data_IF_398058781661
#
_entry.id   IF_398058781661
#
_cell.length_a   1.000
_cell.length_b   1.000
_cell.length_c   1.000
_cell.angle_alpha   90.00
_cell.angle_beta   90.00
_cell.angle_gamma   90.00
#
_symmetry.space_group_name_H-M   'P 1'
#
loop_
_entity.id
_entity.type
_entity.pdbx_description
1 polymer ?
#
# COMPACT_ATOMS: atom_id res chain seq x y z
N UNK A 1 -10.18 47.56 24.51
CA UNK A 1 -10.69 47.28 22.97
C UNK A 1 -10.04 45.21 23.03
N UNK A 2 -10.95 44.59 22.48
CA UNK A 2 -10.61 43.05 22.88
C UNK A 2 -9.47 42.94 21.81
N UNK A 3 -8.69 41.87 22.31
CA UNK A 3 -8.03 41.28 21.48
C UNK A 3 -8.78 39.80 21.02
N UNK A 4 -8.65 39.51 20.10
CA UNK A 4 -9.40 38.55 18.97
C UNK A 4 -8.38 37.34 19.55
N UNK A 5 -8.91 36.49 20.37
CA UNK A 5 -8.79 34.86 20.10
C UNK A 5 -8.98 34.46 18.94
N UNK A 6 -8.35 34.48 18.25
CA UNK A 6 -8.80 32.89 17.13
C UNK A 6 -8.39 31.90 17.35
N UNK A 7 -10.44 31.11 17.71
CA UNK A 7 -10.37 30.36 18.17
C UNK A 7 -10.21 29.34 16.66
N UNK A 8 -8.85 28.46 16.35
CA UNK A 8 -8.98 27.80 14.77
C UNK A 8 -9.25 26.34 15.61
N UNK A 9 -10.87 26.23 15.51
CA UNK A 9 -11.03 25.49 15.57
C UNK A 9 -10.82 23.87 14.57
N UNK A 10 -10.04 23.26 14.89
CA UNK A 10 -9.68 21.71 14.38
C UNK A 10 -10.79 20.32 13.97
N UNK A 11 -11.21 20.78 12.57
CA UNK A 11 -12.29 20.37 12.10
C UNK A 11 -11.80 19.46 11.60
N UNK A 12 -11.70 17.95 12.63
CA UNK A 12 -11.26 16.53 12.14
C UNK A 12 -12.46 15.99 11.86
N UNK A 13 -12.65 15.57 10.44
CA UNK A 13 -13.70 14.94 9.37
C UNK A 13 -14.50 14.09 9.97
N UNK A 14 -15.43 13.58 9.79
CA UNK A 14 -16.36 12.47 10.21
C UNK A 14 -15.88 10.84 9.92
N UNK A 15 -14.86 10.99 9.46
CA UNK A 15 -14.18 9.73 8.70
C UNK A 15 -13.49 9.14 10.03
N UNK A 16 -13.03 9.96 11.53
CA UNK A 16 -12.28 9.52 12.84
C UNK A 16 -13.32 8.72 13.82
N UNK A 17 -14.63 8.77 13.64
CA UNK A 17 -15.22 8.12 14.41
C UNK A 17 -15.50 6.82 14.13
N UNK A 18 -15.35 6.41 12.85
CA UNK A 18 -15.65 4.86 12.25
C UNK A 18 -14.09 4.23 11.97
N UNK A 19 -13.05 4.99 12.47
CA UNK A 19 -11.55 4.70 12.82
C UNK A 19 -11.36 4.24 14.38
N UNK A 20 -12.05 4.44 15.18
CA UNK A 20 -12.65 4.07 16.69
C UNK A 20 -13.09 2.85 16.65
N UNK A 21 -14.28 2.89 16.04
CA UNK A 21 -14.99 1.76 16.27
C UNK A 21 -14.62 0.61 15.15
N UNK A 22 -13.89 0.97 14.30
CA UNK A 22 -13.41 -0.19 13.00
C UNK A 22 -12.05 -0.83 13.97
N UNK A 23 -11.20 0.31 14.50
CA UNK A 23 -9.78 -0.64 15.27
C UNK A 23 -10.02 -0.48 16.55
N UNK A 24 -10.09 -1.34 17.56
CA UNK A 24 -10.10 -1.38 18.92
C UNK A 24 -8.80 -1.32 19.15
N UNK A 25 -8.75 -0.46 20.12
CA UNK A 25 -7.05 -0.12 20.85
C UNK A 25 -6.57 -1.24 21.58
N UNK A 26 -5.30 -1.38 21.34
CA UNK A 26 -4.94 -2.51 22.80
C UNK A 26 -4.89 -1.62 24.31
N UNK A 27 -4.88 -1.97 25.26
CA UNK A 27 -4.89 -1.28 26.59
C UNK A 27 -3.68 -0.87 26.56
N UNK A 28 -2.93 0.49 26.88
CA UNK A 28 -1.40 0.67 28.08
C UNK A 28 -0.08 0.54 26.67
N UNK A 29 -0.09 0.66 25.59
CA UNK A 29 1.03 0.60 24.25
C UNK A 29 0.81 0.44 23.39
N UNK A 30 1.47 1.23 22.24
CA UNK A 30 1.28 1.79 21.02
C UNK A 30 1.85 0.50 20.25
N UNK A 31 1.13 -0.52 19.41
CA UNK A 31 1.31 -1.39 18.61
C UNK A 31 2.31 -0.99 17.68
N UNK A 32 3.51 -2.26 17.66
CA UNK A 32 4.27 -2.26 16.54
C UNK A 32 4.35 -2.36 15.05
N UNK A 33 3.42 -2.68 15.13
CA UNK A 33 2.40 -3.25 13.53
C UNK A 33 1.27 -2.39 13.58
N UNK A 34 1.08 -1.88 12.33
CA UNK A 34 -0.25 -1.46 11.58
C UNK A 34 -1.70 -2.28 11.94
N UNK A 35 -2.65 -2.13 12.28
CA UNK A 35 -4.24 -2.95 12.98
C UNK A 35 -4.41 -3.33 11.56
N UNK A 36 -4.10 -2.81 10.19
CA UNK A 36 -4.44 -3.35 8.63
C UNK A 36 -5.87 -2.75 8.43
N UNK A 37 -6.71 -3.68 7.41
CA UNK A 37 -7.39 -3.81 6.53
C UNK A 37 -8.46 -4.99 6.77
N UNK A 38 -9.15 -4.90 6.25
CA UNK A 38 -10.36 -6.07 6.37
C UNK A 38 -10.75 -6.03 4.78
N UNK A 39 -9.83 -6.80 3.73
CA UNK A 39 -9.79 -6.56 2.25
C UNK A 39 -9.71 -8.18 1.44
N UNK A 40 -9.12 -9.01 2.37
CA UNK A 40 -9.22 -10.63 1.97
C UNK A 40 -9.98 -11.31 3.34
N UNK A 41 -10.83 -11.37 2.74
CA UNK A 41 -12.45 -11.63 4.03
C UNK A 41 -13.64 -12.30 3.25
N UNK A 42 -13.71 -12.25 2.33
CA UNK A 42 -15.22 -13.21 1.51
C UNK A 42 -14.84 -14.19 1.36
N UNK A 43 -15.63 -15.20 1.98
CA UNK A 43 -15.91 -16.67 1.88
C UNK A 43 -15.42 -17.01 0.60
N UNK A 44 -14.39 -18.14 0.00
CA UNK A 44 -14.03 -18.12 -1.51
C UNK A 44 -14.99 -18.42 -2.19
N UNK A 45 -16.77 -18.24 -1.76
CA UNK A 45 -17.84 -19.27 -2.69
C UNK A 45 -18.30 -18.21 -3.28
N UNK A 46 -17.56 -17.27 -4.25
CA UNK A 46 -17.78 -16.55 -4.87
C UNK A 46 -16.82 -16.61 -6.56
N UNK A 47 -15.88 -18.07 -6.19
CA UNK A 47 -15.07 -18.09 -7.37
C UNK A 47 -15.54 -17.94 -8.43
N UNK A 48 -15.07 -17.13 -9.39
CA UNK A 48 -15.16 -17.09 -11.00
C UNK A 48 -15.10 -18.48 -11.37
N UNK A 49 -15.92 -19.24 -12.81
CA UNK A 49 -15.45 -20.01 -13.33
C UNK A 49 -14.04 -19.95 -13.81
N UNK A 50 -12.72 -20.65 -13.26
CA UNK A 50 -11.70 -20.91 -13.90
C UNK A 50 -11.29 -21.56 -15.10
N UNK A 51 -12.47 -21.69 -15.48
CA UNK A 51 -12.01 -22.24 -16.96
C UNK A 51 -10.83 -21.70 -17.99
N UNK A 52 -10.54 -22.51 -18.78
CA UNK A 52 -9.76 -21.93 -19.68
C UNK A 52 -10.48 -21.51 -20.66
N UNK A 53 -10.80 -20.74 -21.17
CA UNK A 53 -11.26 -19.98 -22.50
C UNK A 53 -10.49 -20.29 -23.90
N UNK A 54 -11.31 -21.01 -24.33
CA UNK A 54 -10.78 -21.54 -25.84
C UNK A 54 -11.69 -20.80 -26.53
N UNK A 55 -12.25 -20.51 -26.55
CA UNK A 55 -12.74 -19.40 -27.76
C UNK A 55 -11.77 -18.78 -28.95
N UNK A 56 -11.88 -18.93 -29.79
CA UNK A 56 -10.92 -18.54 -30.72
C UNK A 56 -9.42 -19.34 -30.85
N UNK A 57 -9.21 -20.21 -30.32
CA UNK A 57 -7.75 -20.96 -30.16
C UNK A 57 -7.90 -21.67 -30.97
N UNK A 58 -6.48 -22.33 -32.02
CA UNK A 58 -6.28 -23.02 -32.63
C UNK A 58 -4.65 -24.06 -31.98
N UNK A 59 -5.22 -25.38 -31.85
CA UNK A 59 -3.90 -25.88 -31.17
C UNK A 59 -3.10 -25.93 -32.37
N UNK A 60 -2.18 -25.85 -32.05
CA UNK A 60 -0.61 -25.96 -32.76
C UNK A 60 0.05 -27.14 -32.92
N UNK A 61 -0.17 -28.41 -31.87
CA UNK A 61 -0.23 -29.80 -32.18
C UNK A 61 -0.94 -30.32 -31.72
N UNK A 62 -1.34 -31.58 -31.36
CA UNK A 62 -1.98 -32.70 -31.17
C UNK A 62 -2.14 -32.52 -29.77
N UNK A 63 -1.33 -32.50 -29.01
CA UNK A 63 -0.64 -32.47 -27.24
C UNK A 63 -1.87 -31.47 -26.42
N UNK A 64 -1.64 -30.08 -27.16
CA UNK A 64 -2.07 -28.81 -27.12
C UNK A 64 -4.20 -29.05 -27.39
N UNK A 65 -3.82 -29.46 -28.49
CA UNK A 65 -5.48 -30.10 -28.83
C UNK A 65 -6.31 -30.86 -27.63
N UNK A 66 -5.22 -32.00 -27.48
CA UNK A 66 -6.30 -32.80 -26.37
C UNK A 66 -6.47 -31.79 -25.14
N UNK A 67 -5.27 -31.23 -24.37
CA UNK A 67 -5.03 -30.44 -23.48
C UNK A 67 -6.74 -29.55 -23.74
N UNK A 68 -6.73 -28.81 -24.53
CA UNK A 68 -7.86 -27.87 -24.82
C UNK A 68 -9.57 -28.40 -24.74
N UNK A 69 -9.23 -29.80 -25.50
CA UNK A 69 -10.51 -30.34 -25.06
C UNK A 69 -10.96 -31.07 -23.39
N UNK A 70 -9.75 -31.22 -22.92
CA UNK A 70 -9.63 -32.14 -21.14
C UNK A 70 -10.80 -31.19 -20.71
N UNK A 71 -11.60 -32.18 -20.01
CA UNK A 71 -11.92 -31.49 -18.75
C UNK A 71 -11.07 -30.81 -17.24
N UNK A 72 -11.38 -29.74 -16.92
CA UNK A 72 -10.99 -29.11 -15.75
C UNK A 72 -10.01 -30.00 -14.66
N UNK A 73 -10.52 -31.00 -14.60
CA UNK A 73 -10.11 -31.88 -13.56
C UNK A 73 -8.70 -32.35 -14.24
N UNK A 74 -8.72 -32.66 -15.71
CA UNK A 74 -7.77 -33.36 -16.62
C UNK A 74 -6.70 -32.48 -16.86
N UNK A 75 -7.22 -30.95 -16.84
CA UNK A 75 -6.25 -29.93 -17.02
C UNK A 75 -5.62 -29.61 -15.99
N UNK A 76 -5.71 -30.10 -14.81
CA UNK A 76 -5.23 -29.66 -13.19
C UNK A 76 -4.24 -30.85 -12.91
N UNK A 77 -4.33 -32.10 -13.35
CA UNK A 77 -3.62 -33.28 -13.48
C UNK A 77 -2.24 -32.75 -14.41
N UNK A 78 -2.59 -32.70 -15.35
CA UNK A 78 -1.24 -32.15 -17.04
C UNK A 78 -0.51 -30.64 -16.01
N UNK A 79 -1.16 -29.96 -15.40
CA UNK A 79 -0.29 -29.02 -14.66
C UNK A 79 0.66 -29.34 -13.63
N UNK A 80 -0.52 -30.23 -13.02
CA UNK A 80 0.93 -30.27 -11.88
C UNK A 80 1.83 -31.24 -11.93
N UNK A 81 1.80 -32.33 -13.23
CA UNK A 81 2.36 -33.03 -13.90
C UNK A 81 3.64 -32.20 -14.76
N UNK A 82 3.39 -31.32 -14.76
CA UNK A 82 4.08 -30.19 -15.54
C UNK A 82 4.49 -30.48 -17.24
N UNK A 83 3.05 -31.23 -17.57
CA UNK A 83 3.29 -31.03 -19.08
C UNK A 83 3.15 -30.21 -19.93
N UNK A 84 2.87 -29.20 -19.06
CA UNK A 84 2.33 -27.45 -19.77
C UNK A 84 3.92 -26.90 -19.51
N UNK A 85 4.61 -27.37 -18.88
CA UNK A 85 5.94 -26.70 -19.01
C UNK A 85 6.59 -27.12 -20.55
N UNK A 86 6.66 -28.82 -20.70
CA UNK A 86 7.41 -29.51 -21.83
C UNK A 86 6.92 -28.83 -23.00
N UNK A 87 5.26 -28.88 -22.61
CA UNK A 87 4.64 -28.33 -24.15
C UNK A 87 5.15 -27.35 -24.86
N UNK A 88 5.35 -26.25 -24.04
CA UNK A 88 5.44 -24.90 -24.28
C UNK A 88 6.98 -24.20 -24.15
N UNK A 89 7.67 -25.29 -24.06
CA UNK A 89 9.61 -25.03 -23.97
C UNK A 89 10.08 -25.01 -25.57
N UNK A 90 10.44 -23.81 -25.55
CA UNK A 90 10.85 -23.51 -27.16
C UNK A 90 10.99 -23.39 -28.47
N UNK A 91 9.25 -24.60 -28.30
CA UNK A 91 9.38 -24.54 -29.80
C UNK A 91 7.82 -23.85 -30.21
N UNK A 92 6.86 -23.87 -29.17
CA UNK A 92 5.13 -23.22 -29.17
C UNK A 92 5.09 -22.42 -28.44
N UNK A 93 5.10 -21.10 -29.27
CA UNK A 93 4.31 -19.85 -28.14
C UNK A 93 3.35 -20.36 -27.35
N UNK A 94 3.25 -20.14 -25.97
CA UNK A 94 2.42 -20.13 -25.51
C UNK A 94 0.83 -19.08 -25.85
N UNK A 95 -0.63 -19.75 -25.84
CA UNK A 95 -1.24 -18.49 -25.93
C UNK A 95 -1.17 -17.59 -25.07
N UNK A 96 -1.86 -16.23 -25.09
CA UNK A 96 -2.16 -15.62 -24.27
C UNK A 96 -3.39 -16.31 -23.03
N UNK A 97 -4.21 -16.33 -23.40
CA UNK A 97 -5.15 -17.20 -23.23
C UNK A 97 -4.93 -18.18 -21.80
N UNK A 98 -3.72 -19.15 -22.06
CA UNK A 98 -3.49 -20.31 -21.46
C UNK A 98 -2.43 -19.53 -19.84
N UNK A 99 -1.87 -18.54 -20.91
CA UNK A 99 -1.09 -17.41 -19.45
C UNK A 99 -1.74 -16.64 -18.69
N UNK A 100 -2.94 -16.21 -18.75
CA UNK A 100 -4.05 -15.36 -18.30
C UNK A 100 -4.50 -16.39 -17.31
N UNK A 101 -5.02 -17.85 -17.99
CA UNK A 101 -5.60 -18.93 -17.15
C UNK A 101 -4.66 -19.39 -16.32
N UNK A 102 -3.30 -19.68 -16.19
CA UNK A 102 -2.35 -20.14 -15.28
C UNK A 102 -2.26 -18.58 -14.23
N UNK A 103 -2.01 -17.77 -14.70
CA UNK A 103 -2.28 -16.89 -14.09
C UNK A 103 -3.36 -16.57 -12.62
N UNK A 104 -4.28 -16.92 -13.13
CA UNK A 104 -5.65 -16.72 -12.11
C UNK A 104 -5.58 -18.17 -11.45
N UNK A 105 -5.22 -19.25 -12.33
CA UNK A 105 -4.92 -20.33 -11.10
C UNK A 105 -4.42 -20.27 -9.72
N UNK A 106 -3.56 -19.12 -9.94
CA UNK A 106 -2.48 -19.02 -9.15
C UNK A 106 -3.12 -18.57 -7.26
N UNK A 107 -4.34 -18.36 -7.95
CA UNK A 107 -5.53 -18.09 -6.34
C UNK A 107 -6.30 -19.10 -6.25
N UNK A 108 -6.22 -20.67 -6.31
CA UNK A 108 -6.57 -21.54 -5.80
C UNK A 108 -6.13 -22.03 -5.06
N UNK A 109 -6.30 -23.40 -4.50
CA UNK A 109 -5.39 -24.09 -3.77
C UNK A 109 -3.84 -23.93 -3.86
N UNK A 110 -3.50 -24.56 -1.92
CA UNK A 110 -2.07 -24.00 -2.10
C UNK A 110 -1.25 -25.12 -3.25
N UNK A 111 -1.87 -26.59 -3.35
CA UNK A 111 -1.06 -27.23 -4.78
C UNK A 111 -1.27 -26.73 -5.91
N UNK A 112 -2.66 -26.63 -6.26
CA UNK A 112 -2.83 -25.95 -7.43
C UNK A 112 -1.73 -24.61 -7.49
N UNK A 113 -1.78 -23.38 -6.87
CA UNK A 113 -1.06 -22.49 -6.82
C UNK A 113 0.39 -22.44 -7.63
N UNK A 114 0.73 -22.91 -6.39
CA UNK A 114 2.54 -23.20 -6.56
C UNK A 114 2.62 -23.99 -8.20
N UNK A 115 2.16 -24.64 -8.84
CA UNK A 115 2.29 -25.33 -10.08
C UNK A 115 2.03 -24.18 -11.22
N UNK A 116 1.31 -23.93 -10.97
CA UNK A 116 0.39 -22.62 -11.82
C UNK A 116 1.53 -21.67 -11.86
N UNK A 117 1.85 -20.67 -10.69
CA UNK A 117 3.00 -20.09 -10.64
C UNK A 117 4.44 -20.65 -11.67
N UNK A 118 4.65 -21.39 -11.39
CA UNK A 118 6.12 -22.03 -11.79
C UNK A 118 6.23 -22.59 -13.26
N UNK A 119 4.87 -23.03 -13.84
CA UNK A 119 4.59 -23.25 -14.74
C UNK A 119 4.30 -21.56 -16.33
N UNK A 120 3.79 -20.68 -15.23
CA UNK A 120 3.62 -19.60 -15.77
C UNK A 120 5.06 -18.94 -15.62
N UNK A 121 5.74 -18.80 -14.74
CA UNK A 121 7.26 -18.33 -14.75
C UNK A 121 8.06 -19.04 -15.83
N UNK A 122 8.28 -20.22 -15.47
CA UNK A 122 9.57 -21.07 -16.89
C UNK A 122 9.23 -20.64 -17.90
N UNK A 123 7.71 -21.17 -18.59
CA UNK A 123 7.68 -20.76 -19.94
C UNK A 123 7.75 -19.00 -19.83
N UNK A 124 7.24 -17.85 -19.36
CA UNK A 124 8.01 -16.76 -19.84
C UNK A 124 9.27 -16.65 -20.09
N UNK A 125 10.11 -16.98 -18.79
CA UNK A 125 11.81 -17.05 -18.74
C UNK A 125 11.84 -17.38 -20.43
N UNK A 126 11.53 -18.81 -20.75
CA UNK A 126 11.56 -19.73 -22.17
C UNK A 126 11.38 -18.32 -23.15
N UNK A 127 10.30 -17.74 -23.02
CA UNK A 127 9.82 -17.09 -23.86
C UNK A 127 10.86 -15.92 -24.25
N UNK A 128 11.65 -15.59 -23.46
CA UNK A 128 12.09 -14.41 -23.63
C UNK A 128 13.56 -14.74 -23.54
N UNK A 129 14.02 -15.79 -23.21
CA UNK A 129 15.31 -16.64 -23.55
C UNK A 129 15.82 -16.59 -25.18
N UNK A 130 14.23 -17.24 -25.99
CA UNK A 130 14.01 -17.97 -27.19
C UNK A 130 13.78 -16.27 -28.05
N UNK A 131 13.30 -15.10 -27.35
CA UNK A 131 12.70 -13.84 -28.33
C UNK A 131 14.43 -13.51 -29.02
N UNK A 132 14.41 -13.23 -30.22
CA UNK A 132 15.38 -12.46 -30.86
C UNK A 132 15.03 -10.61 -30.31
N UNK A 133 16.65 -9.85 -30.37
CA UNK A 133 16.95 -8.98 -29.88
C UNK A 133 16.26 -7.60 -29.63
N UNK A 134 14.91 -8.10 -30.44
CA UNK A 134 14.03 -6.56 -30.35
C UNK A 134 12.55 -6.95 -30.22
N UNK A 135 12.18 -8.34 -30.23
CA UNK A 135 10.87 -8.64 -29.60
C UNK A 135 10.29 -9.69 -29.00
N UNK A 136 10.41 -9.34 -27.57
CA UNK A 136 10.47 -10.18 -26.73
C UNK A 136 8.68 -9.73 -26.55
N UNK A 137 8.18 -10.78 -26.67
CA UNK A 137 6.73 -10.61 -26.91
C UNK A 137 6.25 -11.49 -25.55
N UNK A 138 6.59 -11.17 -24.40
CA UNK A 138 5.82 -11.71 -22.98
C UNK A 138 4.60 -10.86 -22.92
N UNK A 139 3.63 -12.47 -22.24
CA UNK A 139 2.07 -11.66 -21.40
C UNK A 139 2.66 -11.20 -20.21
N UNK A 140 2.14 -9.86 -19.98
CA UNK A 140 1.64 -9.13 -18.93
C UNK A 140 0.13 -8.76 -18.70
N UNK A 141 0.28 -9.51 -17.75
CA UNK A 141 -1.70 -9.39 -17.03
C UNK A 141 -1.91 -7.84 -17.13
N UNK A 142 -3.23 -7.74 -17.76
CA UNK A 142 -3.88 -5.99 -17.28
C UNK A 142 -4.70 -6.20 -15.94
N UNK A 143 -4.84 -4.39 -15.49
CA UNK A 143 -5.07 -4.36 -14.39
C UNK A 143 -6.74 -5.00 -14.08
N UNK A 144 -7.21 -5.35 -14.77
CA UNK A 144 -8.83 -6.63 -15.04
C UNK A 144 -8.41 -8.16 -14.76
N UNK A 145 -7.03 -8.68 -14.73
CA UNK A 145 -6.49 -9.85 -14.83
C UNK A 145 -6.00 -9.85 -13.29
N UNK A 146 -5.56 -8.62 -12.74
CA UNK A 146 -4.75 -8.53 -11.19
C UNK A 146 -5.70 -8.32 -10.40
N UNK A 147 -7.29 -7.42 -10.94
CA UNK A 147 -8.16 -6.97 -9.53
C UNK A 147 -8.87 -8.37 -9.84
N UNK A 148 -9.27 -9.18 -10.03
CA UNK A 148 -9.65 -10.48 -10.49
C UNK A 148 -9.61 -11.25 -9.75
N UNK A 149 -7.56 -12.05 -10.04
CA UNK A 149 -6.69 -12.37 -8.83
C UNK A 149 -7.15 -12.16 -7.62
N UNK A 150 -7.24 -10.73 -7.40
CA UNK A 150 -7.27 -10.42 -6.00
C UNK A 150 -8.99 -10.50 -5.47
N UNK A 151 -9.85 -9.88 -6.20
CA UNK A 151 -11.27 -10.41 -5.79
C UNK A 151 -11.07 -12.55 -5.73
N UNK A 152 -10.63 -12.91 -6.70
CA UNK A 152 -10.55 -14.75 -6.42
C UNK A 152 -9.99 -15.09 -4.74
N UNK A 153 -8.98 -14.62 -4.58
CA UNK A 153 -8.53 -14.61 -3.04
C UNK A 153 -8.98 -13.93 -1.71
N UNK A 154 -10.69 -13.73 -2.55
CA UNK A 154 -11.58 -12.90 -1.25
C UNK A 154 -11.65 -11.64 -1.14
N UNK A 155 -11.13 -10.63 -2.13
CA UNK A 155 -11.51 -9.43 -2.01
C UNK A 155 -12.05 -8.71 -2.68
N UNK A 156 -13.52 -7.88 -1.82
CA UNK A 156 -14.58 -7.13 -2.29
C UNK A 156 -14.19 -6.19 -3.56
N UNK A 157 -14.68 -5.89 -4.66
CA UNK A 157 -14.97 -5.23 -5.60
C UNK A 157 -14.72 -3.77 -4.64
N UNK A 158 -15.50 -3.15 -3.85
CA UNK A 158 -15.32 -1.93 -3.00
C UNK A 158 -13.97 -1.73 -2.07
N UNK A 159 -13.41 -2.85 -1.97
CA UNK A 159 -12.17 -2.67 -1.34
C UNK A 159 -11.20 -2.81 -2.47
N UNK A 160 -10.79 -2.84 -3.61
CA UNK A 160 -10.09 -3.07 -4.85
C UNK A 160 -9.58 -1.74 -5.25
N UNK A 161 -11.18 -0.65 -5.53
CA UNK A 161 -11.06 0.57 -6.24
C UNK A 161 -12.08 1.84 -4.90
N UNK A 162 -11.14 1.89 -4.29
CA UNK A 162 -11.74 3.29 -3.47
C UNK A 162 -11.70 4.44 -3.49
N UNK A 163 -11.21 5.10 -4.79
CA UNK A 163 -10.83 6.24 -5.43
C UNK A 163 -11.34 6.10 -6.57
N UNK A 164 -12.17 5.23 -7.36
CA UNK A 164 -13.06 4.98 -8.87
C UNK A 164 -12.14 5.19 -10.04
N UNK A 165 -10.57 5.11 -9.27
CA UNK A 165 -9.54 4.77 -10.16
C UNK A 165 -9.68 3.97 -11.48
N UNK A 166 -10.68 2.82 -11.06
CA UNK A 166 -10.69 1.83 -11.87
C UNK A 166 -12.14 2.11 -13.11
N UNK A 167 -12.55 2.91 -12.64
CA UNK A 167 -14.15 3.01 -13.22
C UNK A 167 -14.53 2.98 -14.92
N UNK A 168 -13.33 3.35 -15.82
CA UNK A 168 -13.47 2.98 -17.28
C UNK A 168 -13.90 1.40 -17.36
N UNK A 169 -12.71 0.29 -16.52
CA UNK A 169 -12.43 -0.39 -17.02
C UNK A 169 -13.78 -1.38 -16.20
N UNK A 170 -14.23 -1.08 -15.31
CA UNK A 170 -15.58 -1.63 -14.22
C UNK A 170 -16.93 -0.65 -14.10
N UNK A 171 -17.13 0.17 -15.74
CA UNK A 171 -18.31 0.66 -16.04
C UNK A 171 -19.11 -0.07 -15.91
N UNK A 172 -20.16 0.26 -15.06
CA UNK A 172 -21.47 -0.57 -14.68
C UNK A 172 -22.94 -1.20 -16.00
N UNK A 173 -22.20 -0.82 -17.44
CA UNK A 173 -22.77 -2.17 -18.10
C UNK A 173 -21.90 -2.89 -18.95
N UNK A 174 -20.47 -3.29 -18.68
CA UNK A 174 -19.74 -4.29 -18.80
C UNK A 174 -18.92 -4.93 -17.89
N UNK A 175 -19.03 -4.23 -16.69
CA UNK A 175 -18.60 -5.02 -15.11
C UNK A 175 -19.95 -5.30 -14.26
N UNK A 176 -21.03 -5.96 -14.79
CA UNK A 176 -21.25 -7.26 -13.63
C UNK A 176 -20.35 -7.82 -13.19
N UNK A 177 -19.44 -7.63 -12.33
CA UNK A 177 -19.14 -8.76 -11.41
C UNK A 177 -20.06 -10.61 -11.49
N UNK A 178 -20.06 -11.32 -12.49
CA UNK A 178 -21.20 -12.02 -12.76
C UNK A 178 -21.85 -12.39 -11.76
N UNK A 179 -22.39 -12.09 -10.60
CA UNK A 179 -23.35 -11.99 -9.28
C UNK A 179 -24.82 -12.43 -9.50
N UNK A 180 -25.02 -12.45 -11.35
CA UNK A 180 -26.38 -12.96 -12.12
C UNK A 180 -26.49 -14.03 -12.57
N UNK A 181 -25.69 -14.20 -13.24
CA UNK A 181 -25.72 -15.31 -14.27
C UNK A 181 -24.98 -16.86 -14.15
N UNK A 182 -24.94 -17.28 -12.96
CA UNK A 182 -24.38 -18.63 -12.69
C UNK A 182 -25.57 -19.36 -11.98
N UNK A 183 -26.83 -20.10 -12.95
CA UNK A 183 -27.97 -20.58 -12.78
C UNK A 183 -28.23 -21.74 -14.05
N UNK A 184 -27.04 -22.35 -14.74
CA UNK A 184 -27.10 -23.30 -15.45
C UNK A 184 -25.71 -24.16 -15.58
N UNK A 185 -25.57 -25.09 -16.06
CA UNK A 185 -25.60 -26.50 -15.99
C UNK A 185 -24.24 -26.96 -14.87
N UNK A 186 -24.48 -27.72 -13.57
CA UNK A 186 -24.36 -29.09 -13.41
C UNK A 186 -22.35 -29.11 -13.24
N UNK A 187 -21.69 -28.01 -12.82
CA UNK A 187 -20.72 -28.08 -12.08
C UNK A 187 -20.73 -28.30 -10.59
N UNK A 188 -20.30 -29.43 -9.99
CA UNK A 188 -20.08 -29.40 -8.23
C UNK A 188 -18.89 -28.07 -7.70
N UNK A 189 -19.94 -27.30 -7.45
CA UNK A 189 -19.64 -26.61 -6.45
C UNK A 189 -18.68 -26.92 -5.31
N UNK A 190 -17.45 -27.31 -5.43
CA UNK A 190 -16.27 -27.14 -4.40
C UNK A 190 -16.38 -26.11 -3.86
N UNK A 191 -17.06 -26.58 -2.46
CA UNK A 191 -16.79 -25.71 -1.27
C UNK A 191 -15.93 -25.70 -0.42
N UNK A 192 -14.78 -25.12 -1.22
CA UNK A 192 -13.12 -24.60 -0.14
C UNK A 192 -13.99 -23.81 1.06
N UNK A 193 -14.53 -24.75 2.16
CA UNK A 193 -15.30 -23.99 3.43
C UNK A 193 -13.49 -23.14 3.99
N UNK A 194 -12.73 -22.81 3.80
CA UNK A 194 -11.90 -22.03 4.83
C UNK A 194 -11.25 -20.92 3.98
N UNK A 195 -11.30 -19.55 4.43
CA UNK A 195 -10.43 -18.57 3.95
C UNK A 195 -9.08 -18.93 4.22
N UNK A 196 -8.55 -18.50 3.25
CA UNK A 196 -6.91 -19.14 3.29
C UNK A 196 -6.04 -18.44 4.34
N UNK A 197 -5.11 -19.57 4.85
CA UNK A 197 -4.30 -18.73 6.23
C UNK A 197 -3.75 -18.35 5.61
N UNK A 198 -3.80 -17.11 6.74
CA UNK A 198 -2.56 -15.95 6.42
C UNK A 198 -1.23 -16.14 5.73
N UNK A 199 -0.58 -16.97 6.17
CA UNK A 199 0.62 -17.89 5.38
C UNK A 199 0.45 -17.86 3.92
N UNK A 200 -0.76 -18.66 3.75
CA UNK A 200 -0.56 -19.16 2.23
C UNK A 200 -1.67 -17.80 1.25
N UNK A 201 -1.87 -17.19 2.13
CA UNK A 201 -2.96 -15.80 1.48
C UNK A 201 -0.80 -14.47 1.14
N UNK A 202 -0.53 -14.71 2.23
CA UNK A 202 0.90 -14.10 2.09
C UNK A 202 1.90 -14.69 0.68
N UNK A 203 2.09 -16.09 0.76
CA UNK A 203 2.85 -16.69 0.14
C UNK A 203 2.40 -16.62 -1.48
N UNK A 204 1.02 -16.63 -2.19
CA UNK A 204 0.03 -16.42 -3.33
C UNK A 204 0.33 -15.16 -3.57
N UNK A 205 -0.11 -14.06 -2.89
CA UNK A 205 0.59 -12.44 -3.27
C UNK A 205 1.92 -12.51 -3.32
N UNK A 206 2.79 -12.99 -2.72
CA UNK A 206 4.53 -13.20 -3.43
C UNK A 206 4.67 -13.67 -4.54
N UNK A 207 3.98 -14.59 -4.49
CA UNK A 207 4.03 -15.30 -6.18
C UNK A 207 3.34 -14.52 -7.10
N UNK A 208 2.46 -13.34 -6.89
CA UNK A 208 1.47 -12.59 -8.23
C UNK A 208 2.52 -11.35 -8.05
N UNK A 209 3.04 -11.13 -6.95
CA UNK A 209 4.36 -9.52 -6.83
C UNK A 209 5.27 -10.58 -7.74
N UNK A 210 6.22 -11.29 -7.97
CA UNK A 210 7.16 -11.62 -8.69
C UNK A 210 7.31 -11.68 -9.68
N UNK A 211 6.00 -12.07 -10.17
CA UNK A 211 5.29 -12.43 -11.67
C UNK A 211 5.43 -10.80 -12.13
N UNK A 212 4.39 -10.12 -11.73
CA UNK A 212 4.29 -8.87 -11.68
C UNK A 212 5.79 -8.06 -12.41
N UNK A 213 6.75 -8.31 -11.41
CA UNK A 213 8.03 -7.76 -10.94
C UNK A 213 8.59 -8.33 -12.45
N UNK A 214 8.62 -9.17 -12.69
CA UNK A 214 9.25 -9.82 -14.07
C UNK A 214 8.95 -9.01 -15.11
N UNK A 215 7.38 -8.97 -15.14
CA UNK A 215 6.55 -8.07 -16.14
C UNK A 215 7.18 -6.62 -16.36
N UNK A 216 6.96 -6.31 -15.49
CA UNK A 216 7.76 -4.68 -15.24
C UNK A 216 9.00 -4.73 -15.42
N UNK A 217 9.74 -5.44 -15.29
CA UNK A 217 11.48 -5.59 -15.54
C UNK A 217 12.14 -5.70 -16.61
N UNK A 218 11.17 -6.80 -17.56
CA UNK A 218 11.10 -7.30 -18.65
C UNK A 218 10.56 -6.12 -20.15
N UNK A 219 9.26 -5.53 -19.66
CA UNK A 219 8.60 -4.68 -20.50
C UNK A 219 8.59 -2.75 -19.97
N UNK A 220 9.56 -2.17 -19.26
CA UNK A 220 9.53 -0.94 -19.10
C UNK A 220 8.40 0.10 -19.04
N UNK A 221 7.71 -0.15 -20.52
CA UNK A 221 6.83 0.79 -20.87
C UNK A 221 5.77 -0.46 -21.11
N UNK A 222 5.46 -1.15 -20.60
CA UNK A 222 4.29 -2.42 -21.13
C UNK A 222 2.69 -1.13 -20.32
N UNK A 223 3.28 -0.96 -18.67
CA UNK A 223 1.83 -0.17 -18.47
C UNK A 223 2.35 1.31 -18.63
N UNK A 224 1.26 2.04 -18.80
CA UNK A 224 0.94 3.20 -19.18
C UNK A 224 1.22 3.69 -17.93
N UNK A 225 1.52 5.06 -17.70
CA UNK A 225 1.89 6.03 -16.10
C UNK A 225 0.29 5.90 -15.41
N UNK A 226 -0.78 5.61 -16.43
CA UNK A 226 -1.91 5.88 -15.35
C UNK A 226 -2.41 4.72 -14.76
N UNK A 227 -1.85 3.47 -15.68
CA UNK A 227 -2.12 1.65 -14.99
C UNK A 227 -1.00 2.04 -13.87
N UNK A 228 -0.06 2.37 -13.48
CA UNK A 228 0.89 2.10 -12.63
C UNK A 228 0.49 3.03 -11.59
N UNK A 229 -0.18 4.30 -11.76
CA UNK A 229 -0.60 4.66 -10.31
C UNK A 229 -1.96 3.84 -9.65
N UNK A 230 -2.43 3.35 -10.68
CA UNK A 230 -3.86 2.56 -10.59
C UNK A 230 -3.26 1.06 -9.60
N UNK A 231 -1.87 0.69 -9.91
CA UNK A 231 -1.47 -0.69 -9.78
C UNK A 231 -0.57 -0.21 -8.43
N UNK A 232 0.09 0.86 -8.34
CA UNK A 232 0.65 1.36 -7.06
C UNK A 232 -0.35 1.68 -5.98
N UNK A 233 -1.59 2.23 -6.43
CA UNK A 233 -2.37 2.06 -5.10
C UNK A 233 -3.30 0.98 -4.92
N UNK A 234 -3.60 0.07 -5.64
CA UNK A 234 -4.00 -0.98 -5.33
C UNK A 234 -3.44 -1.94 -4.56
N UNK A 235 -1.89 -2.50 -4.84
CA UNK A 235 -0.86 -2.65 -4.18
C UNK A 235 -0.92 -2.39 -2.85
N UNK A 236 -0.90 -0.98 -2.65
CA UNK A 236 -0.53 -0.64 -1.65
C UNK A 236 -1.75 -0.60 -0.73
N UNK A 237 -2.75 -0.42 -1.15
CA UNK A 237 -4.27 -0.82 -0.65
C UNK A 237 -4.04 -2.62 -0.32
N UNK A 238 -4.41 -3.41 -1.39
CA UNK A 238 -4.11 -4.82 -0.56
C UNK A 238 -2.89 -5.12 0.27
N UNK A 239 -1.84 -4.66 0.52
CA UNK A 239 -0.41 -4.75 1.58
C UNK A 239 -0.99 -4.50 2.92
N UNK A 240 -1.83 -4.00 3.20
CA UNK A 240 -2.56 -3.52 4.56
C UNK A 240 -3.15 -3.94 4.50
N UNK A 241 -3.90 -5.59 4.55
CA UNK A 241 -4.41 -6.56 4.58
C UNK A 241 -4.37 -6.84 6.20
N UNK A 242 -4.90 -7.24 7.23
CA UNK A 242 -4.57 -7.01 8.48
C UNK A 242 -4.06 -9.18 8.65
N UNK A 243 -4.49 -9.64 7.85
CA UNK A 243 -3.65 -11.12 7.59
C UNK A 243 -2.24 -11.19 7.05
N UNK A 244 -1.62 -9.69 6.71
CA UNK A 244 -0.29 -9.57 6.19
C UNK A 244 0.75 -8.90 6.87
N UNK A 245 0.05 -8.04 7.74
CA UNK A 245 0.41 -6.90 9.04
C UNK A 245 1.71 -7.51 9.54
N UNK A 246 1.72 -8.55 9.80
CA UNK A 246 2.66 -9.30 10.77
C UNK A 246 4.02 -10.13 10.24
N UNK A 247 3.64 -9.84 8.65
CA UNK A 247 4.74 -10.67 7.66
C UNK A 247 5.83 -10.07 6.56
N UNK A 248 6.67 -9.64 6.67
CA UNK A 248 7.92 -8.69 5.70
C UNK A 248 7.50 -9.24 4.18
N UNK A 249 6.71 -8.17 3.86
CA UNK A 249 6.25 -8.66 2.37
C UNK A 249 7.63 -7.70 1.07
N UNK A 250 8.47 -8.69 1.03
CA UNK A 250 9.67 -7.77 0.30
C UNK A 250 9.35 -7.89 -1.08
N UNK A 251 8.65 -9.04 -1.50
CA UNK A 251 8.28 -9.42 -2.48
C UNK A 251 7.26 -8.01 -3.61
N UNK A 252 6.75 -7.32 -2.52
CA UNK A 252 5.57 -6.10 -2.81
C UNK A 252 6.03 -5.11 -2.79
N UNK A 253 6.95 -4.84 -2.08
CA UNK A 253 8.18 -3.51 -1.96
C UNK A 253 8.80 -3.71 -3.48
N UNK A 254 9.57 -4.52 -4.02
CA UNK A 254 10.20 -4.86 -4.70
C UNK A 254 9.14 -4.33 -6.24
N UNK A 255 8.05 -4.99 -6.04
CA UNK A 255 7.03 -4.50 -7.46
C UNK A 255 7.01 -3.37 -7.45
N UNK A 256 6.07 -2.60 -6.08
CA UNK A 256 6.33 -1.26 -6.10
C UNK A 256 7.42 -0.14 -6.32
N UNK A 257 8.64 -0.85 -6.16
CA UNK A 257 9.68 -0.03 -6.63
C UNK A 257 9.73 -0.13 -8.10
N UNK A 258 9.89 -1.13 -8.88
CA UNK A 258 9.80 -1.38 -10.16
C UNK A 258 8.77 -0.25 -10.82
N UNK A 259 7.30 -0.38 -10.28
CA UNK A 259 6.39 0.24 -10.84
C UNK A 259 6.54 1.93 -11.00
N UNK A 260 7.13 2.31 -9.98
CA UNK A 260 7.56 4.09 -9.03
C UNK A 260 8.50 4.40 -10.30
N UNK A 261 9.75 3.32 -10.55
CA UNK A 261 11.12 3.75 -11.38
C UNK A 261 10.64 4.14 -12.91
N UNK A 262 9.65 3.15 -12.78
CA UNK A 262 8.70 2.77 -14.90
C UNK A 262 8.49 3.97 -15.00
N UNK A 263 7.64 4.82 -13.75
CA UNK A 263 6.74 6.29 -14.30
C UNK A 263 7.55 7.26 -15.61
N UNK A 264 6.90 7.46 -16.90
CA UNK A 264 7.49 8.22 -17.34
C UNK A 264 7.54 9.89 -17.08
N UNK A 265 5.88 10.76 -17.38
CA UNK A 265 5.75 12.22 -16.11
C UNK A 265 6.07 12.10 -14.84
N UNK A 266 6.84 11.49 -13.86
CA UNK A 266 7.23 11.74 -12.76
C UNK A 266 7.14 13.06 -12.10
N UNK A 267 6.76 14.33 -12.44
CA UNK A 267 6.35 15.60 -11.97
C UNK A 267 4.96 15.63 -11.85
N UNK A 268 4.70 15.61 -12.93
CA UNK A 268 3.24 15.31 -13.58
C UNK A 268 2.21 14.30 -12.28
N UNK A 269 2.65 12.93 -12.39
CA UNK A 269 2.03 11.99 -11.55
C UNK A 269 2.79 11.62 -10.48
N UNK A 270 3.38 12.58 -9.61
CA UNK A 270 3.89 12.29 -8.32
C UNK A 270 2.31 12.63 -7.72
N UNK A 271 1.91 14.63 -8.22
CA UNK A 271 0.95 14.51 -7.10
C UNK A 271 -0.35 13.92 -7.03
N UNK A 272 -0.75 12.98 -8.13
CA UNK A 272 -1.74 12.14 -8.70
C UNK A 272 -1.53 11.03 -7.72
N UNK A 273 -0.33 10.44 -7.88
CA UNK A 273 -0.21 9.57 -6.69
C UNK A 273 -0.31 9.53 -5.41
N UNK A 274 0.04 10.64 -4.87
CA UNK A 274 0.04 10.98 -3.48
C UNK A 274 -1.27 11.65 -3.17
N UNK A 275 -2.51 11.89 -4.06
CA UNK A 275 -3.80 11.93 -3.61
C UNK A 275 -4.64 10.89 -3.96
N UNK A 276 -4.75 9.71 -4.77
CA UNK A 276 -4.64 9.01 -4.93
C UNK A 276 -4.08 7.71 -3.56
N UNK A 277 -3.27 7.48 -2.88
CA UNK A 277 -2.64 7.32 -1.71
C UNK A 277 -3.18 7.71 -0.30
N UNK A 278 -4.34 9.25 -0.47
CA UNK A 278 -4.54 9.72 0.62
C UNK A 278 -5.93 8.82 0.94
N UNK A 279 -6.40 7.92 -0.18
CA UNK A 279 -7.56 7.16 -0.17
C UNK A 279 -7.18 5.94 0.50
N UNK A 280 -6.11 5.08 0.71
CA UNK A 280 -6.19 3.59 0.82
C UNK A 280 -6.71 3.19 2.04
N UNK A 281 -6.12 3.92 3.22
CA UNK A 281 -6.47 3.90 4.29
C UNK A 281 -7.39 5.14 5.01
N UNK A 282 -7.76 5.12 5.99
CA UNK A 282 -8.80 5.91 7.16
C UNK A 282 -7.73 5.69 8.44
N UNK A 283 -7.03 5.19 8.63
CA UNK A 283 -6.79 4.54 10.04
C UNK A 283 -4.99 5.22 9.68
N UNK A 284 -4.38 6.19 10.99
CA UNK A 284 -2.84 6.91 11.03
C UNK A 284 -1.83 5.80 11.24
N UNK A 285 -2.33 5.01 11.57
CA UNK A 285 -0.61 3.95 11.52
C UNK A 285 -0.61 3.11 10.45
N UNK A 286 -1.74 2.98 9.86
CA UNK A 286 -1.90 2.47 8.29
C UNK A 286 -0.80 3.12 7.19
N UNK A 287 -1.25 4.33 7.24
CA UNK A 287 -0.82 5.26 6.40
C UNK A 287 0.62 5.54 6.65
N UNK A 288 1.11 4.95 7.97
CA UNK A 288 2.61 5.05 7.72
C UNK A 288 3.43 3.75 7.30
N UNK A 289 2.61 2.75 7.66
CA UNK A 289 2.79 1.48 6.67
C UNK A 289 3.22 1.47 5.56
N UNK A 290 2.15 2.06 4.79
CA UNK A 290 2.23 2.66 3.27
C UNK A 290 3.59 3.46 2.82
N UNK A 291 3.62 4.45 4.02
CA UNK A 291 5.42 5.46 3.56
C UNK A 291 6.49 4.76 3.78
N UNK A 292 6.06 3.30 4.59
CA UNK A 292 7.58 2.26 4.96
C UNK A 292 7.04 1.08 3.37
N UNK A 293 6.25 0.79 3.01
CA UNK A 293 5.87 -0.54 1.59
C UNK A 293 7.02 0.38 0.95
N UNK A 294 7.60 1.89 0.48
CA UNK A 294 8.32 2.29 -0.46
C UNK A 294 9.93 2.17 0.23
N UNK A 295 10.82 1.78 -0.45
CA UNK A 295 12.36 2.25 0.18
C UNK A 295 12.55 3.49 -0.33
N UNK A 296 13.52 3.74 0.77
CA UNK A 296 14.40 5.16 0.40
C UNK A 296 15.60 5.27 -0.25
N UNK A 297 16.01 3.94 -1.41
CA UNK A 297 16.98 3.52 -1.94
C UNK A 297 17.12 4.36 -3.15
N UNK A 298 15.79 4.55 -3.75
CA UNK A 298 15.50 5.96 -5.18
C UNK A 298 15.51 7.17 -4.82
N UNK A 299 15.76 8.32 -5.68
CA UNK A 299 15.33 9.45 -5.71
C UNK A 299 13.68 9.55 -5.90
N UNK A 300 13.30 8.95 -6.93
CA UNK A 300 11.75 8.86 -6.43
C UNK A 300 11.18 8.29 -5.29
N UNK A 301 11.43 7.05 -4.66
CA UNK A 301 10.87 6.64 -3.52
C UNK A 301 11.38 7.87 -2.21
N UNK A 302 12.62 8.46 -2.47
CA UNK A 302 12.53 9.30 -1.54
C UNK A 302 11.44 10.53 -1.60
N UNK A 303 11.57 11.18 -2.87
CA UNK A 303 10.24 12.04 -2.92
C UNK A 303 8.72 11.42 -2.75
N UNK A 304 8.59 10.47 -3.31
CA UNK A 304 7.53 9.81 -2.55
C UNK A 304 6.82 9.96 -1.44
N UNK A 305 8.16 9.23 -0.50
CA UNK A 305 7.39 9.06 1.03
C UNK A 305 7.80 10.57 1.55
N UNK A 306 8.41 11.48 1.41
CA UNK A 306 8.45 13.28 1.65
C UNK A 306 7.20 13.92 1.62
N UNK A 307 7.00 14.11 -0.05
CA UNK A 307 5.10 13.88 -0.13
C UNK A 307 4.16 14.17 0.07
N UNK A 308 3.71 12.34 0.23
CA UNK A 308 3.17 11.37 0.80
C UNK A 308 2.78 11.42 1.93
N UNK A 309 4.16 11.60 2.86
CA UNK A 309 4.06 12.09 4.22
C UNK A 309 3.28 13.32 4.87
N UNK A 310 3.67 14.54 4.22
CA UNK A 310 3.32 15.69 3.93
C UNK A 310 1.53 15.61 3.92
N UNK A 311 1.41 14.85 3.19
CA UNK A 311 -0.36 14.68 2.54
C UNK A 311 -0.66 14.25 3.68
N UNK A 312 -0.46 12.98 4.25
CA UNK A 312 -1.14 12.48 5.36
C UNK A 312 -0.84 13.38 6.45
N UNK A 313 -0.03 13.63 7.18
CA UNK A 313 0.02 14.82 7.81
C UNK A 313 -1.11 15.89 7.83
N UNK A 314 -1.47 16.39 6.72
CA UNK A 314 -2.16 17.50 6.39
C UNK A 314 -3.67 16.96 6.92
N UNK A 315 -4.07 15.79 6.09
CA UNK A 315 -5.24 15.04 6.05
C UNK A 315 -5.39 14.78 7.38
N UNK A 316 -4.55 14.32 8.50
CA UNK A 316 -4.38 13.62 9.57
C UNK A 316 -4.26 15.08 10.51
N UNK A 317 -4.32 16.39 9.87
CA UNK A 317 -4.61 17.38 11.03
C UNK A 317 -5.76 18.47 10.89
N UNK A 318 -6.39 17.97 9.89
CA UNK A 318 -7.91 18.55 9.15
C UNK A 318 -7.41 19.69 8.52
N UNK A 319 -6.54 19.72 7.76
CA UNK A 319 -5.67 20.27 6.97
C UNK A 319 -6.12 19.61 5.37
N UNK A 320 -6.59 18.77 4.80
CA UNK A 320 -6.47 18.69 3.45
C UNK A 320 -6.07 19.51 2.56
N UNK A 321 -7.43 20.77 2.63
CA UNK A 321 -6.86 21.32 1.49
C UNK A 321 -5.59 21.97 1.71
N UNK A 322 -4.73 21.85 2.50
CA UNK A 322 -3.11 22.25 2.26
C UNK A 322 -2.50 21.20 1.17
N UNK A 323 -2.69 20.20 1.69
CA UNK A 323 -2.11 18.97 1.07
C UNK A 323 -1.61 19.09 -0.69
N UNK A 324 -2.58 19.54 -1.22
CA UNK A 324 -2.38 20.04 -2.64
C UNK A 324 -1.54 20.86 -2.95
N UNK A 325 -1.87 21.99 -2.26
CA UNK A 325 -0.73 23.09 -2.29
C UNK A 325 0.42 22.97 -1.27
N UNK A 326 0.46 21.82 -0.94
CA UNK A 326 2.02 21.27 -0.26
C UNK A 326 2.91 20.48 -1.53
N UNK A 327 2.15 19.77 -2.08
CA UNK A 327 2.96 18.98 -3.40
C UNK A 327 3.50 19.64 -4.31
N UNK A 328 3.13 21.16 -4.19
CA UNK A 328 3.44 21.60 -5.88
C UNK A 328 4.73 22.57 -5.36
N UNK A 329 4.64 22.58 -3.67
CA UNK A 329 6.32 23.49 -3.35
C UNK A 329 7.18 22.56 -3.28
N UNK A 330 8.69 23.27 -3.62
CA UNK A 330 10.10 22.53 -3.19
C UNK A 330 10.21 22.73 -1.61
N UNK A 331 9.49 23.50 -0.66
CA UNK A 331 9.61 23.82 0.46
C UNK A 331 9.09 23.17 1.52
N UNK A 332 9.56 21.47 1.45
CA UNK A 332 8.67 20.36 2.11
C UNK A 332 9.00 20.79 3.69
N UNK A 333 10.44 21.51 4.35
CA UNK A 333 10.54 21.33 5.57
C UNK A 333 10.01 22.56 6.22
N UNK A 334 10.03 23.48 5.93
CA UNK A 334 9.43 24.81 5.92
C UNK A 334 7.76 24.61 6.49
N UNK A 335 6.85 23.77 5.35
CA UNK A 335 5.44 23.23 5.34
C UNK A 335 5.39 22.33 6.72
N UNK A 336 6.13 21.62 7.07
CA UNK A 336 6.71 20.55 8.23
C UNK A 336 6.50 21.47 9.84
N UNK A 337 7.45 22.68 9.85
CA UNK A 337 7.29 23.73 10.52
C UNK A 337 6.34 24.42 10.84
N UNK A 338 5.02 23.85 10.16
CA UNK A 338 3.52 25.31 10.28
C UNK A 338 2.66 23.79 11.02
N UNK A 339 3.48 22.33 10.34
CA UNK A 339 2.37 21.21 11.33
C UNK A 339 2.77 20.88 12.44
N UNK A 340 4.17 20.69 13.03
CA UNK A 340 4.71 20.32 13.90
C UNK A 340 3.83 21.01 14.80
N UNK A 341 3.70 22.17 15.26
CA UNK A 341 3.27 22.95 16.58
C UNK A 341 1.44 22.27 16.35
N UNK A 342 0.79 21.51 15.68
CA UNK A 342 -0.63 20.81 15.73
C UNK A 342 -0.33 19.74 15.69
N UNK A 343 0.79 18.97 16.13
CA UNK A 343 1.08 17.36 17.04
C UNK A 343 0.94 17.26 18.50
N UNK A 344 0.82 18.52 18.72
CA UNK A 344 0.77 18.38 20.00
C UNK A 344 -0.11 17.70 21.00
N UNK A 345 0.14 16.37 21.60
CA UNK A 345 -0.64 15.58 22.15
C UNK A 345 -1.97 16.05 23.11
N UNK A 346 -1.85 17.04 23.94
CA UNK A 346 -2.39 17.95 24.48
C UNK A 346 -4.09 18.57 23.54
N UNK A 347 -3.13 19.04 22.24
CA UNK A 347 -4.44 20.06 21.57
C UNK A 347 -5.30 18.65 20.58
N UNK A 348 -4.30 17.66 20.18
CA UNK A 348 -4.91 16.42 19.02
C UNK A 348 -5.95 16.02 20.46
N UNK A 349 -5.70 15.57 21.82
CA UNK A 349 -7.06 15.07 22.89
C UNK A 349 -8.01 15.83 22.51
N UNK A 350 -8.06 17.30 22.63
CA UNK A 350 -8.69 18.33 22.75
C UNK A 350 -9.92 18.28 21.73
N UNK A 351 -9.07 17.98 20.35
CA UNK A 351 -9.63 18.04 18.75
C UNK A 351 -10.54 16.71 18.87
N UNK A 352 -10.04 15.25 19.67
CA UNK A 352 -11.04 14.13 19.72
C UNK A 352 -11.65 14.09 20.71
N UNK A 353 -11.33 15.48 21.53
CA UNK A 353 -12.98 15.44 22.68
C UNK A 353 -13.79 16.00 22.05
N UNK A 354 -13.43 17.08 20.69
CA UNK A 354 -14.37 17.89 20.29
C UNK A 354 -15.43 16.76 19.51
N UNK A 355 -14.77 15.97 18.50
CA UNK A 355 -15.27 15.17 17.77
C UNK A 355 -16.24 14.40 18.41
N UNK A 356 -15.86 13.48 19.63
CA UNK A 356 -16.14 12.75 20.65
C UNK A 356 -17.86 13.45 21.10
N UNK A 357 -17.92 14.39 21.33
CA UNK A 357 -19.50 15.60 21.98
C UNK A 357 -20.05 16.04 21.00
N UNK A 358 -19.86 15.58 19.57
CA UNK A 358 -20.11 16.45 18.14
C UNK A 358 -21.37 14.49 17.92
N UNK A 359 -20.76 13.93 18.40
CA UNK A 359 -22.15 12.52 18.30
C UNK A 359 -22.24 12.08 19.77
N UNK A 360 -23.77 12.12 19.81
CA UNK A 360 -24.30 12.22 20.72
C UNK A 360 -24.10 10.70 21.52
N UNK A 361 -23.38 10.10 22.45
CA UNK A 361 -23.16 9.40 23.27
C UNK A 361 -23.08 9.44 24.48
N UNK A 362 -24.66 8.91 25.53
CA UNK A 362 -24.74 9.02 26.76
C UNK A 362 -24.75 7.50 27.04
N UNK A 363 -22.91 7.62 28.07
CA UNK A 363 -23.10 6.14 28.37
C UNK A 363 -21.97 5.63 29.04
N UNK A 364 -20.53 6.32 28.77
CA UNK A 364 -18.77 6.03 29.21
C UNK A 364 -19.17 6.33 30.44
N UNK A 365 -18.36 5.82 31.18
CA UNK A 365 -17.82 6.30 32.01
C UNK A 365 -16.93 7.25 31.88
N UNK A 366 -16.73 8.68 32.69
CA UNK A 366 -16.67 9.80 32.11
C UNK A 366 -14.21 9.78 32.43
N UNK A 367 -14.20 9.16 33.60
CA UNK A 367 -12.37 9.09 33.65
C UNK A 367 -11.93 7.68 32.40
N UNK A 368 -12.91 6.64 32.56
CA UNK A 368 -12.09 5.41 31.39
C UNK A 368 -11.93 6.14 30.08
N UNK A 369 -13.48 7.27 29.58
CA UNK A 369 -13.31 7.34 27.76
C UNK A 369 -12.24 8.77 28.05
N UNK A 370 -11.70 9.48 28.77
CA UNK A 370 -10.73 10.58 29.16
C UNK A 370 -9.24 10.01 29.18
N UNK A 371 -9.06 8.95 29.47
CA UNK A 371 -8.13 8.16 29.53
C UNK A 371 -7.60 7.19 27.51
N UNK A 372 -8.79 6.50 27.46
CA UNK A 372 -8.42 6.14 25.84
C UNK A 372 -8.19 7.30 25.32
N UNK A 373 -8.59 8.69 25.41
CA UNK A 373 -8.55 9.74 24.23
C UNK A 373 -7.43 10.21 24.36
N UNK A 374 -6.67 10.15 25.61
CA UNK A 374 -5.38 10.00 26.00
C UNK A 374 -4.38 9.44 25.10
N UNK A 375 -4.62 7.90 25.34
CA UNK A 375 -4.06 6.94 24.44
C UNK A 375 -3.78 7.61 23.26
N UNK A 376 -5.18 7.28 22.44
CA UNK A 376 -5.43 7.45 20.82
C UNK A 376 -4.70 8.62 20.54
N UNK A 377 -4.62 10.01 21.18
CA UNK A 377 -3.93 10.97 20.74
C UNK A 377 -2.13 11.17 20.92
N UNK A 378 -1.64 9.76 22.10
CA UNK A 378 -0.52 9.91 21.95
C UNK A 378 0.26 8.83 20.57
N UNK A 379 -1.12 8.15 20.75
CA UNK A 379 -0.87 7.10 19.31
C UNK A 379 -1.10 7.89 17.75
N UNK A 380 -1.77 8.24 17.73
CA UNK A 380 -1.89 9.80 16.32
C UNK A 380 -0.57 10.43 16.62
N UNK A 381 0.08 11.08 17.41
CA UNK A 381 1.30 12.14 17.88
C UNK A 381 2.07 10.67 17.63
N UNK A 382 2.51 10.03 17.51
CA UNK A 382 3.46 8.96 17.32
C UNK A 382 3.53 8.59 15.75
N UNK A 383 1.92 8.25 15.34
CA UNK A 383 1.98 8.38 13.90
C UNK A 383 2.65 9.47 13.25
N UNK A 384 1.84 10.50 13.68
CA UNK A 384 2.01 12.01 12.76
C UNK A 384 3.78 11.95 13.14
N UNK A 385 4.87 11.66 14.19
CA UNK A 385 5.99 11.68 14.22
C UNK A 385 7.22 11.00 13.14
N UNK A 386 6.29 9.56 13.33
CA UNK A 386 6.95 9.02 12.31
C UNK A 386 7.21 9.23 10.69
N UNK A 387 5.97 9.86 10.60
CA UNK A 387 5.52 10.44 9.06
C UNK A 387 6.46 12.24 9.02
N UNK A 388 6.64 12.71 10.26
CA UNK A 388 7.69 14.02 9.92
C UNK A 388 9.01 13.31 9.75
N UNK A 389 9.30 12.44 10.44
CA UNK A 389 10.69 11.83 10.32
C UNK A 389 11.05 11.28 9.26
N UNK A 390 9.92 10.63 8.39
CA UNK A 390 10.05 10.27 6.56
C UNK A 390 10.44 11.58 6.03
N UNK A 391 10.02 12.54 5.93
CA UNK A 391 10.17 13.76 5.62
C UNK A 391 11.74 14.31 5.58
N UNK A 392 12.22 14.47 6.80
CA UNK A 392 13.75 14.73 6.96
C UNK A 392 14.32 12.90 6.78
N UNK A 393 15.06 13.30 5.71
CA UNK A 393 15.04 12.07 4.90
C UNK A 393 17.20 11.85 5.60
N UNK A 394 17.23 10.81 5.42
CA UNK A 394 18.43 10.17 6.29
C UNK A 394 19.64 11.48 4.70
N UNK A 395 19.74 11.94 4.21
CA UNK A 395 20.73 12.20 3.60
C UNK A 395 21.17 14.03 4.00
N UNK A 396 22.79 14.23 3.80
CA UNK A 396 22.69 15.61 4.38
C UNK A 396 21.78 16.73 3.62
N UNK A 397 21.67 17.82 4.75
CA UNK A 397 20.52 18.88 4.45
C UNK A 397 21.26 20.15 3.57
N UNK A 398 20.93 20.73 2.64
CA UNK A 398 21.76 21.81 1.96
C UNK A 398 22.03 22.89 3.18
N UNK A 399 23.05 23.88 2.98
CA UNK A 399 22.77 24.87 3.85
C UNK A 399 21.72 26.11 4.13
N UNK A 400 21.20 25.63 3.00
CA UNK A 400 19.86 26.98 3.18
C UNK A 400 18.63 26.22 3.54
N UNK A 401 18.45 25.30 4.21
CA UNK A 401 17.62 24.34 4.78
C UNK A 401 18.34 24.17 6.63
N UNK A 402 19.43 24.37 6.32
CA UNK A 402 19.66 23.64 8.18
C UNK A 402 19.25 24.94 8.77
N UNK A 403 19.08 26.14 9.05
CA UNK A 403 18.04 26.97 9.53
C UNK A 403 16.85 26.38 10.20
N UNK A 404 16.06 26.08 8.57
CA UNK A 404 14.97 25.50 9.03
C UNK A 404 14.50 23.87 9.97
N UNK A 405 15.81 23.75 9.76
CA UNK A 405 16.09 22.07 10.32
C UNK A 405 16.33 22.17 12.19
N UNK A 406 17.22 23.18 12.53
CA UNK A 406 17.68 23.53 13.44
C UNK A 406 16.43 24.42 14.29
N UNK A 407 15.36 25.12 13.47
CA UNK A 407 13.77 25.57 13.96
C UNK A 407 13.09 23.87 14.32
N UNK A 408 12.77 23.60 13.67
CA UNK A 408 12.27 22.04 13.43
C UNK A 408 12.80 21.45 14.61
N UNK A 409 13.98 21.24 14.99
CA UNK A 409 14.41 20.56 16.39
C UNK A 409 14.19 21.32 17.88
N UNK A 410 13.79 22.64 17.71
CA UNK A 410 13.47 23.06 18.97
C UNK A 410 11.73 23.27 19.34
N UNK A 411 11.24 23.03 17.79
CA UNK A 411 9.73 22.63 18.11
C UNK A 411 9.84 21.73 18.51
N UNK A 412 10.28 20.37 17.87
CA UNK A 412 10.11 18.75 18.64
C UNK A 412 10.01 19.05 20.12
N UNK A 413 11.01 19.34 20.53
CA UNK A 413 11.29 19.52 21.73
C UNK A 413 10.11 20.44 22.60
N UNK A 414 9.48 21.27 22.07
CA UNK A 414 8.75 22.13 22.93
C UNK A 414 7.40 21.81 22.92
N UNK A 415 7.20 21.45 21.80
CA UNK A 415 6.00 20.37 21.49
C UNK A 415 5.51 19.65 21.57
N UNK A 416 6.94 17.99 21.51
CA UNK A 416 6.23 17.01 22.03
C UNK A 416 7.13 16.55 23.15
N UNK A 417 8.42 16.75 23.37
CA UNK A 417 9.30 15.78 24.12
C UNK A 417 9.15 16.64 25.54
N UNK A 418 8.66 17.80 25.87
CA UNK A 418 8.42 18.67 27.00
C UNK A 418 6.93 18.50 27.61
N UNK A 419 5.97 17.98 26.92
CA UNK A 419 4.81 17.87 26.41
C UNK A 419 4.23 16.46 27.47
N UNK A 420 5.26 15.61 26.52
CA UNK A 420 4.70 14.17 27.31
C UNK A 420 5.65 13.90 28.49
N UNK A 421 4.22 13.51 29.93
CA UNK A 421 5.29 13.43 30.96
C UNK A 421 5.06 11.51 30.98
N UNK A 422 6.18 11.14 31.71
CA UNK A 422 6.21 9.68 32.00
C UNK A 422 5.72 9.24 32.91
N UNK A 423 4.81 8.11 32.88
CA UNK A 423 4.39 7.03 33.82
C UNK A 423 4.77 5.63 33.40
N UNK A 424 5.17 5.21 34.38
CA UNK A 424 5.36 3.71 34.72
C UNK A 424 4.24 2.80 34.26
N UNK A 425 3.12 3.54 34.43
CA UNK A 425 2.25 2.41 33.98
C UNK A 425 1.05 2.44 31.88
N UNK A 426 2.15 3.71 31.82
CA UNK A 426 1.67 4.21 30.68
C UNK A 426 2.83 4.02 29.42
N UNK A 427 2.81 3.22 28.81
CA UNK A 427 4.09 2.89 28.33
C UNK A 427 3.73 3.44 26.89
N UNK A 428 3.13 3.42 26.42
CA UNK A 428 2.34 4.58 25.22
C UNK A 428 3.25 6.04 25.31
N UNK A 429 2.97 6.70 26.33
CA UNK A 429 3.94 8.17 26.51
C UNK A 429 4.94 8.14 26.46
N UNK A 430 5.86 6.71 26.82
CA UNK A 430 7.16 6.18 26.82
C UNK A 430 7.67 5.84 25.79
N UNK A 431 7.12 5.34 24.79
CA UNK A 431 7.20 5.08 23.76
C UNK A 431 7.10 6.19 22.89
N UNK A 432 6.42 7.15 22.80
CA UNK A 432 6.24 8.31 21.90
C UNK A 432 7.47 9.42 22.41
N UNK A 433 8.25 9.28 23.46
CA UNK A 433 9.41 10.09 24.54
C UNK A 433 10.58 9.82 23.61
N UNK A 434 10.47 8.16 23.74
CA UNK A 434 11.97 7.39 23.00
C UNK A 434 11.66 7.77 21.57
N UNK A 435 10.78 7.91 20.83
CA UNK A 435 10.84 7.92 19.93
C UNK A 435 11.15 9.70 19.24
N UNK A 436 10.39 10.82 20.07
CA UNK A 436 10.88 11.82 19.77
C UNK A 436 12.32 12.23 20.15
N UNK A 437 12.99 11.50 21.39
CA UNK A 437 14.21 11.81 21.41
C UNK A 437 15.26 11.08 20.58
N UNK A 438 14.93 9.73 19.78
CA UNK A 438 15.25 9.42 18.58
C UNK A 438 15.50 10.43 17.22
N UNK A 439 14.31 10.64 17.06
CA UNK A 439 14.09 11.81 16.14
C UNK A 439 14.73 12.92 16.05
N UNK A 440 15.00 13.68 17.59
CA UNK A 440 16.08 14.39 17.76
C UNK A 440 16.77 14.73 17.67
N UNK A 441 17.67 13.16 17.98
CA UNK A 441 19.18 12.88 17.92
C UNK A 441 19.60 12.62 16.27
N UNK A 442 18.97 12.22 15.67
CA UNK A 442 18.43 11.66 13.81
C UNK A 442 18.74 13.38 13.30
N UNK A 443 18.06 14.33 13.84
CA UNK A 443 18.21 15.85 13.09
C UNK A 443 19.14 16.45 13.57
N UNK A 444 19.65 16.48 14.49
CA UNK A 444 20.85 17.34 15.05
C UNK A 444 22.18 16.41 14.37
N UNK A 445 21.82 15.04 14.32
CA UNK A 445 22.84 14.36 13.56
C UNK A 445 23.17 14.58 12.19
N UNK A 446 22.29 15.49 11.29
CA UNK A 446 21.96 15.80 10.01
C UNK A 446 22.96 17.41 10.12
N UNK A 447 22.46 17.92 11.22
CA UNK A 447 22.65 19.65 11.18
C UNK A 447 24.29 19.42 11.18
N UNK A 448 24.82 18.61 12.35
CA UNK A 448 26.69 18.17 12.65
C UNK A 448 27.15 17.71 11.10
N UNK A 449 26.88 17.14 10.23
CA UNK A 449 26.69 16.47 8.92
C UNK A 449 27.04 17.49 7.87
N UNK A 450 26.36 18.49 7.97
CA UNK A 450 25.91 19.32 7.14
C UNK A 450 27.25 20.29 7.27
N UNK A 451 27.63 20.69 8.59
CA UNK A 451 28.52 22.05 8.91
C UNK A 451 30.13 21.48 8.53
N UNK A 452 29.71 19.72 8.99
CA UNK A 452 31.52 18.82 7.89
C UNK A 452 31.81 19.48 6.72
N UNK A 453 30.85 19.24 5.78
CA UNK A 453 30.76 19.49 4.57
C UNK A 453 31.05 21.49 3.84
N UNK A 454 30.25 22.34 4.86
CA UNK A 454 30.99 23.43 4.51
C UNK A 454 32.40 23.81 5.10
N UNK A 455 32.83 22.53 5.76
CA UNK A 455 34.37 23.70 6.14
C UNK A 455 35.46 22.70 5.46
N UNK A 456 34.98 21.46 4.78
CA UNK A 456 36.32 20.90 4.02
C UNK A 456 36.37 22.13 2.10
N UNK A 457 37.30 22.37 2.07
CA UNK A 457 37.83 23.13 1.37
C UNK A 457 37.37 22.33 -0.44
N UNK A 458 36.67 22.59 -1.44
CA UNK A 458 36.62 21.82 -2.87
C UNK A 458 38.23 21.78 -3.27
N UNK A 459 38.53 20.36 -2.60
CA UNK A 459 40.03 20.07 -3.53
C UNK A 459 39.90 20.33 -5.08
N UNK A 460 40.97 20.97 -5.40
CA UNK A 460 40.96 21.18 -7.54
C UNK A 460 41.07 20.13 -8.12
N UNK A 461 40.41 20.13 -9.31
CA UNK A 461 40.07 19.10 -10.54
C UNK A 461 41.14 18.64 -10.66
#
# INVERSE_FOLDING_TARGET
MEVAKGNTAFQFTEARRLILEKFPMNRGSIAAVHPGENIFGLSPSSRTALALDITGLRPQNELEGLFFRSPFNRQMVLLKDGVLRVLYRGTSRCPHAVLRWLFQLMTLNPGVSASAFHTLWEISIDQMASADKGNIDLWCPVLKDIAQAFYNLGACASTLDPTGLFQPEFGAKDSEFPEHLFGAAGIKREVIEEAPSPFVLAATLGNICKFLTLCAASHPHRYLDRERLALLTLLCRVGLDRNLCKQPNVDLQQLLLFLLEGVQDWPGKLPELCESLCHVSLHHHNMVAVVRSFPDTTPRGRQLRRNLSLCFMAKLLGKAQMARSLLQKENQLEQLGHLLPLMKPAALKKGLQMELRLAEHPGRGQLEALAELDQEACYLCYSLLTLANAIVTNQAVPSRHQGTLSQLCIQLQQHISATVREDSRLMYRTQLKDLAARTYIKWQGLLTQGWLRTTLPAGPE
#
